data_IF_714666925909
#
_entry.id   IF_714666925909
#
_cell.length_a   1.000
_cell.length_b   1.000
_cell.length_c   1.000
_cell.angle_alpha   90.00
_cell.angle_beta   90.00
_cell.angle_gamma   90.00
#
_symmetry.space_group_name_H-M   'P 1'
#
loop_
_entity.id
_entity.type
_entity.pdbx_description
1 polymer ?
#
# COMPACT_ATOMS: atom_id res chain seq x y z
N UNK A 1 12.66 -13.09 19.19
CA UNK A 1 13.68 -12.15 19.80
C UNK A 1 13.66 -10.85 18.94
N UNK A 2 14.44 -11.32 17.75
CA UNK A 2 14.49 -10.23 17.30
C UNK A 2 13.40 -9.72 16.63
N UNK A 3 12.22 -10.21 16.06
CA UNK A 3 11.30 -9.66 15.69
C UNK A 3 10.90 -9.28 15.66
N UNK A 4 10.48 -8.41 17.39
CA UNK A 4 9.72 -7.57 17.24
C UNK A 4 10.42 -6.11 17.58
N UNK A 5 11.62 -6.59 17.14
CA UNK A 5 12.49 -4.94 17.25
C UNK A 5 12.20 -4.27 15.89
N UNK A 6 12.37 -5.63 14.37
CA UNK A 6 12.45 -5.35 13.31
C UNK A 6 12.12 -4.06 13.06
N UNK A 7 12.11 -2.85 12.30
CA UNK A 7 11.34 -1.82 11.88
C UNK A 7 10.76 -2.19 11.15
N UNK A 8 9.60 -1.25 10.78
CA UNK A 8 8.87 -0.94 9.73
C UNK A 8 9.33 -1.46 8.39
N UNK A 9 10.17 -0.15 8.07
CA UNK A 9 10.79 0.14 7.07
C UNK A 9 11.20 -0.74 6.50
N UNK A 10 12.00 -2.21 7.34
CA UNK A 10 13.07 -3.30 6.66
C UNK A 10 11.82 -4.46 6.44
N UNK A 11 10.48 -4.52 7.02
CA UNK A 11 9.52 -5.38 6.64
C UNK A 11 9.41 -4.72 5.29
N UNK A 12 9.09 -3.69 5.01
CA UNK A 12 8.20 -3.04 3.85
C UNK A 12 9.51 -3.11 3.06
N UNK A 13 10.79 -3.08 3.30
CA UNK A 13 11.34 -3.79 2.14
C UNK A 13 11.73 -5.00 1.53
N UNK A 14 11.19 -5.71 2.58
CA UNK A 14 11.39 -7.21 1.75
C UNK A 14 10.08 -7.61 1.32
N UNK A 15 8.73 -6.94 1.53
CA UNK A 15 7.46 -6.68 0.74
C UNK A 15 7.90 -6.34 -0.61
N UNK A 16 8.81 -5.69 -0.75
CA UNK A 16 8.86 -4.60 -2.11
C UNK A 16 9.78 -5.46 -3.24
N UNK A 17 10.89 -6.77 -2.33
CA UNK A 17 11.38 -7.34 -3.51
C UNK A 17 10.46 -8.83 -3.42
N UNK A 18 9.47 -8.68 -2.85
CA UNK A 18 8.75 -10.28 -2.97
C UNK A 18 9.53 -11.38 -2.21
N UNK A 19 10.71 -10.83 -0.92
CA UNK A 19 10.86 -11.88 -0.03
C UNK A 19 10.86 -11.99 0.91
N UNK A 20 10.29 -13.19 1.69
CA UNK A 20 9.94 -13.90 2.89
C UNK A 20 8.73 -12.58 3.15
N UNK A 21 8.01 -13.03 2.65
CA UNK A 21 6.35 -12.45 2.65
C UNK A 21 5.80 -12.96 3.78
N UNK A 22 5.82 -13.97 4.35
CA UNK A 22 4.94 -14.65 5.54
C UNK A 22 5.76 -14.06 6.89
N UNK A 23 7.62 -13.81 6.74
CA UNK A 23 7.55 -13.31 7.83
C UNK A 23 8.15 -12.16 8.13
N UNK A 24 7.66 -11.40 6.81
CA UNK A 24 7.12 -9.67 6.84
C UNK A 24 6.36 -9.12 7.43
N UNK A 25 4.49 -10.23 6.54
CA UNK A 25 3.90 -10.01 7.47
C UNK A 25 3.75 -10.13 9.23
N UNK A 26 4.71 -11.52 9.37
CA UNK A 26 4.21 -11.47 11.05
C UNK A 26 4.86 -10.76 11.97
N UNK A 27 5.94 -10.16 11.61
CA UNK A 27 6.42 -8.75 12.04
C UNK A 27 5.36 -7.54 12.02
N UNK A 28 5.45 -7.18 11.14
CA UNK A 28 3.79 -6.24 11.03
C UNK A 28 2.76 -6.09 11.32
N UNK A 29 2.06 -7.69 11.98
CA UNK A 29 1.57 -7.79 12.72
C UNK A 29 1.31 -8.08 14.29
N UNK A 30 2.85 -7.88 14.32
CA UNK A 30 3.36 -7.73 16.09
C UNK A 30 3.81 -5.87 16.14
N UNK A 31 3.63 -5.45 14.84
CA UNK A 31 4.02 -3.66 15.22
C UNK A 31 2.44 -3.23 15.14
N UNK A 32 1.51 -3.73 14.39
CA UNK A 32 0.15 -3.64 14.29
C UNK A 32 -0.61 -3.37 15.78
N UNK A 33 0.04 -4.56 16.80
CA UNK A 33 -0.67 -4.69 17.87
C UNK A 33 0.13 -3.87 19.15
N UNK A 34 1.13 -3.10 18.69
CA UNK A 34 2.01 -2.20 19.27
C UNK A 34 1.25 -0.90 18.76
N UNK A 35 0.83 -0.37 17.80
CA UNK A 35 0.66 0.57 17.26
C UNK A 35 -0.55 0.55 16.59
N UNK A 36 -1.81 0.16 16.91
CA UNK A 36 -2.74 -0.10 16.12
C UNK A 36 -3.07 1.37 15.01
N UNK A 37 -2.75 2.50 15.44
CA UNK A 37 -3.12 3.57 14.50
C UNK A 37 -2.21 4.28 13.67
N UNK A 38 -1.05 3.35 13.72
CA UNK A 38 0.13 3.60 12.93
C UNK A 38 -0.40 3.58 11.33
N UNK A 39 -0.28 4.81 10.77
CA UNK A 39 -1.02 4.35 9.03
C UNK A 39 0.23 3.62 8.35
N UNK A 40 1.15 3.87 8.66
CA UNK A 40 2.48 3.12 7.72
C UNK A 40 2.16 1.99 8.19
N UNK A 41 2.20 1.72 9.73
CA UNK A 41 1.91 0.39 9.66
C UNK A 41 1.22 -0.61 8.74
N UNK A 42 -0.47 0.20 9.32
CA UNK A 42 -1.48 -0.20 8.57
C UNK A 42 -1.23 0.04 7.05
N UNK A 43 -0.93 0.51 6.42
CA UNK A 43 -0.43 0.55 4.60
C UNK A 43 0.58 -0.41 4.33
N UNK A 44 1.55 -1.09 5.27
CA UNK A 44 2.54 -2.01 5.03
C UNK A 44 1.38 -3.83 5.13
N UNK A 45 0.91 -3.45 6.30
CA UNK A 45 0.03 -4.54 6.95
C UNK A 45 -0.85 -5.27 5.46
N UNK A 46 -1.75 -3.78 4.73
CA UNK A 46 -2.62 -4.26 3.33
C UNK A 46 -1.67 -4.25 2.87
N UNK A 47 -0.50 -3.82 2.08
CA UNK A 47 0.50 -3.70 0.72
C UNK A 47 0.91 -5.62 1.09
N UNK A 48 1.09 -6.30 1.97
CA UNK A 48 1.30 -7.58 2.74
C UNK A 48 0.06 -8.20 1.94
N UNK A 49 -1.05 -7.97 2.13
CA UNK A 49 -2.04 -8.88 2.18
C UNK A 49 -2.32 -8.62 0.12
N UNK A 50 -1.99 -7.29 -0.67
CA UNK A 50 -1.90 -7.50 -1.62
C UNK A 50 -0.95 -8.02 -2.49
N UNK A 51 0.33 -8.08 -1.61
CA UNK A 51 1.24 -8.94 -2.42
C UNK A 51 1.14 -10.12 -2.95
N UNK A 52 0.00 -11.13 -1.32
CA UNK A 52 -0.14 -12.54 -1.37
C UNK A 52 -1.61 -12.52 -2.38
N UNK A 53 -1.98 -11.57 -2.68
CA UNK A 53 -3.82 -11.40 -3.57
C UNK A 53 -4.60 -12.10 -2.81
N UNK A 54 -4.48 -11.18 -1.88
CA UNK A 54 -5.64 -10.66 -0.94
C UNK A 54 -6.75 -9.96 -0.46
N UNK A 55 -6.76 -9.48 -1.74
CA UNK A 55 -7.25 -7.90 -2.13
C UNK A 55 -8.41 -7.31 -1.12
N UNK A 56 -9.31 -8.62 -0.52
CA UNK A 56 -10.49 -7.90 -0.03
C UNK A 56 -9.59 -7.27 1.01
N UNK A 57 -8.94 -7.93 2.08
CA UNK A 57 -8.35 -7.89 3.15
C UNK A 57 -7.33 -6.64 2.91
N UNK A 58 -6.65 -6.64 1.92
CA UNK A 58 -5.99 -5.90 1.60
C UNK A 58 -6.82 -4.21 1.77
N UNK A 59 -7.85 -4.21 1.53
CA UNK A 59 -8.68 -2.80 1.38
C UNK A 59 -9.13 -2.57 2.43
N UNK A 60 -9.44 -3.39 3.20
CA UNK A 60 -9.72 -3.15 4.63
C UNK A 60 -8.60 -2.39 4.91
N UNK A 61 -7.16 -2.64 5.01
CA UNK A 61 -6.15 -2.16 5.85
C UNK A 61 -6.03 -0.68 5.23
N UNK A 62 -6.05 -0.90 3.72
CA UNK A 62 -5.87 0.34 3.20
C UNK A 62 -6.74 1.68 3.50
N UNK A 63 -8.00 0.96 3.11
CA UNK A 63 -8.93 1.92 3.54
C UNK A 63 -9.10 3.05 5.11
N UNK A 64 -8.68 2.11 5.69
CA UNK A 64 -7.81 2.77 6.88
C UNK A 64 -6.76 3.54 7.07
N UNK A 65 -5.98 3.48 6.57
CA UNK A 65 -4.56 4.34 5.83
C UNK A 65 -5.26 5.67 5.22
N UNK A 66 -5.72 5.18 4.15
CA UNK A 66 -6.27 6.34 3.69
C UNK A 66 -6.72 7.83 4.28
N UNK A 67 -8.22 6.89 5.51
CA UNK A 67 -8.81 7.86 6.10
C UNK A 67 -7.78 8.61 7.16
N UNK A 68 -6.76 7.48 7.73
CA UNK A 68 -5.69 8.78 8.53
C UNK A 68 -4.72 9.44 7.82
N UNK A 69 -4.13 9.08 6.77
CA UNK A 69 -3.76 10.16 5.99
C UNK A 69 -3.85 10.06 4.92
N UNK A 70 -4.83 11.09 4.48
CA UNK A 70 -5.53 11.06 3.29
C UNK A 70 -5.11 12.22 1.94
N UNK A 71 -3.93 12.65 2.40
CA UNK A 71 -2.96 13.36 1.57
C UNK A 71 -1.48 12.81 1.39
N UNK A 72 -1.51 11.52 1.40
CA UNK A 72 -0.26 10.72 1.57
C UNK A 72 -0.17 10.04 0.18
N UNK A 73 0.98 10.29 -0.69
CA UNK A 73 0.75 10.09 -1.98
C UNK A 73 1.30 8.29 -2.42
N UNK A 74 2.46 7.78 -1.54
CA UNK A 74 2.07 6.36 -1.61
C UNK A 74 1.03 5.69 -0.52
N UNK A 75 -0.14 6.03 0.09
CA UNK A 75 -1.13 5.37 0.61
C UNK A 75 -1.94 5.53 -0.40
N UNK A 76 -2.65 6.90 -0.50
CA UNK A 76 -3.69 6.96 -1.76
C UNK A 76 -3.10 5.80 -3.17
N UNK A 77 -1.54 5.55 -3.42
CA UNK A 77 -1.45 5.22 -4.58
C UNK A 77 -1.70 3.31 -4.64
N UNK A 78 -1.58 3.18 -3.26
CA UNK A 78 -1.47 1.42 -2.93
C UNK A 78 -2.92 1.20 -2.94
N UNK A 79 -4.01 2.01 -2.39
CA UNK A 79 -5.41 2.15 -2.44
C UNK A 79 -5.99 1.65 -3.82
N UNK A 80 -5.74 3.00 -4.78
CA UNK A 80 -5.77 2.73 -5.98
C UNK A 80 -5.61 1.33 -6.79
N UNK A 81 -4.14 0.87 -6.87
CA UNK A 81 -4.01 -0.46 -6.91
C UNK A 81 -5.05 -1.78 -6.34
N UNK A 82 -5.20 -1.65 -5.00
CA UNK A 82 -6.20 -2.34 -4.41
C UNK A 82 -7.45 -2.33 -5.45
N UNK A 83 -7.91 -1.27 -5.21
CA UNK A 83 -9.74 -0.92 -6.03
C UNK A 83 -9.53 -1.44 -7.11
N UNK A 84 -8.37 -1.36 -8.02
CA UNK A 84 -8.18 -1.52 -9.32
C UNK A 84 -8.52 -3.53 -9.80
N UNK A 85 -7.26 -4.32 -8.30
CA UNK A 85 -7.55 -5.71 -8.78
C UNK A 85 -8.98 -5.95 -8.09
N UNK A 86 -9.90 -5.11 -7.09
CA UNK A 86 -11.14 -5.31 -6.94
C UNK A 86 -12.27 -5.26 -7.76
N UNK A 87 -11.70 -4.54 -9.31
CA UNK A 87 -12.55 -3.97 -10.11
C UNK A 87 -13.71 -2.68 -10.05
N UNK A 88 -12.81 -2.28 -9.02
CA UNK A 88 -13.38 -1.25 -8.71
C UNK A 88 -12.55 0.28 -9.40
N UNK A 89 -12.77 -0.03 -10.66
CA UNK A 89 -11.79 0.91 -11.71
C UNK A 89 -12.15 2.79 -11.40
N UNK A 90 -13.23 2.80 -11.63
CA UNK A 90 -13.52 4.66 -11.49
C UNK A 90 -12.58 4.81 -10.28
N UNK A 91 -13.24 4.19 -8.68
CA UNK A 91 -12.72 4.63 -7.44
C UNK A 91 -11.44 4.39 -7.91
N UNK A 92 -10.71 3.30 -8.60
CA UNK A 92 -9.08 3.26 -8.46
C UNK A 92 -8.56 4.66 -9.31
N UNK A 93 -9.46 5.25 -10.02
CA UNK A 93 -8.86 5.95 -10.54
C UNK A 93 -8.93 7.47 -9.94
N UNK A 94 -9.62 7.32 -9.36
CA UNK A 94 -10.06 8.64 -7.92
C UNK A 94 -8.54 8.77 -7.33
N UNK A 95 -8.43 7.68 -6.69
CA UNK A 95 -7.57 7.88 -5.69
C UNK A 95 -5.59 7.94 -6.66
N UNK A 96 -5.67 7.25 -7.94
CA UNK A 96 -4.49 7.91 -8.50
C UNK A 96 -4.34 8.94 -8.64
N UNK A 97 -5.11 9.69 -9.10
CA UNK A 97 -5.65 11.37 -9.66
C UNK A 97 -5.26 11.86 -8.65
N UNK A 98 -5.51 11.57 -7.43
CA UNK A 98 -5.37 12.43 -5.86
C UNK A 98 -3.55 12.75 -5.85
N UNK A 99 -3.20 11.49 -6.11
CA UNK A 99 -1.77 11.24 -5.91
C UNK A 99 -0.86 12.67 -6.74
N UNK A 100 -1.64 12.75 -8.15
CA UNK A 100 -0.87 13.75 -8.86
C UNK A 100 -1.65 15.17 -8.28
N UNK A 101 -2.10 15.57 -7.83
CA UNK A 101 -2.85 16.62 -6.95
C UNK A 101 -2.10 17.14 -6.16
N UNK A 102 -1.10 16.05 -4.92
CA UNK A 102 -0.28 16.63 -4.14
C UNK A 102 0.63 17.68 -4.48
N UNK A 103 1.30 18.29 -3.64
CA UNK A 103 2.43 19.06 -3.78
C UNK A 103 3.73 18.39 -3.72
N UNK A 104 3.69 17.19 -2.58
CA UNK A 104 4.64 16.51 -2.25
C UNK A 104 5.27 15.19 -3.50
N UNK A 105 4.42 14.62 -4.18
CA UNK A 105 4.43 13.86 -5.15
C UNK A 105 5.67 13.99 -6.34
N UNK A 106 6.60 13.04 -5.80
CA UNK A 106 7.87 12.90 -6.52
C UNK A 106 7.65 12.47 -7.43
N UNK A 107 8.46 13.60 -8.76
CA UNK A 107 8.30 13.27 -10.42
C UNK A 107 8.13 11.79 -10.96
N UNK A 108 8.81 11.03 -10.61
CA UNK A 108 8.67 9.32 -11.09
C UNK A 108 7.62 8.74 -10.31
N UNK A 109 6.80 9.52 -9.57
CA UNK A 109 5.60 8.91 -9.48
C UNK A 109 4.65 8.68 -9.84
N UNK A 110 4.67 10.58 -10.26
CA UNK A 110 3.79 11.01 -11.53
C UNK A 110 3.94 10.70 -12.37
N UNK A 111 5.01 10.23 -12.63
CA UNK A 111 5.16 9.18 -14.39
C UNK A 111 4.15 7.71 -14.37
N UNK A 112 4.53 7.33 -13.42
CA UNK A 112 4.14 6.05 -12.79
C UNK A 112 2.41 5.93 -12.95
N UNK A 113 1.62 7.21 -12.22
CA UNK A 113 0.59 7.37 -12.22
C UNK A 113 0.32 7.34 -13.33
N UNK A 114 0.88 8.34 -14.53
CA UNK A 114 -0.24 8.95 -15.40
C UNK A 114 -0.07 7.52 -16.48
N UNK A 115 1.13 6.96 -16.06
CA UNK A 115 0.77 5.08 -17.26
C UNK A 115 -0.09 4.46 -16.61
N UNK A 116 -0.85 4.53 -14.91
CA UNK A 116 -1.62 3.65 -14.84
C UNK A 116 -2.84 4.19 -15.24
N UNK A 117 -3.18 5.24 -15.25
CA UNK A 117 -4.24 6.16 -15.70
C UNK A 117 -4.26 5.59 -17.16
N UNK A 118 -3.74 5.61 -17.89
CA UNK A 118 -3.95 5.12 -19.40
C UNK A 118 -4.35 3.84 -19.27
N UNK A 119 -2.93 2.59 -18.44
CA UNK A 119 -3.22 1.51 -19.00
C UNK A 119 -3.96 0.86 -17.95
N UNK A 120 -4.10 1.14 -16.69
CA UNK A 120 -4.40 0.67 -15.93
C UNK A 120 -3.13 -0.42 -14.75
N UNK A 121 -3.40 -1.68 -14.66
CA UNK A 121 -2.22 -1.95 -13.66
C UNK A 121 -2.42 -3.22 -14.64
N UNK A 122 -0.98 -3.76 -15.07
CA UNK A 122 -0.82 -4.74 -15.80
C UNK A 122 -0.38 -5.59 -15.23
N UNK A 123 0.06 -6.65 -15.43
CA UNK A 123 -0.06 -7.96 -15.34
C UNK A 123 1.62 -7.87 -14.95
N UNK A 124 1.65 -7.22 -14.31
CA UNK A 124 2.73 -7.50 -13.33
C UNK A 124 3.06 -7.88 -12.90
N UNK A 125 2.80 -7.59 -12.16
CA UNK A 125 2.80 -8.18 -11.05
C UNK A 125 2.74 -9.43 -11.18
#
# INVERSE_FOLDING_TARGET
MYKRQVPNYLAYSWLERDYKIDEAMEMLKIAYNLKSNDPYIIDSIGWAFFLIDEYKEAEKYLKRAVELMPDDPIVNDHYGDILWKLDQKIQARYFWNSVLSFDDTEDDMRENINKKLITGLKSIQ
#
